data_IF_304889901803
#
_entry.id   IF_304889901803
#
_cell.length_a   1.000
_cell.length_b   1.000
_cell.length_c   1.000
_cell.angle_alpha   90.00
_cell.angle_beta   90.00
_cell.angle_gamma   90.00
#
_symmetry.space_group_name_H-M   'P 1'
#
loop_
_entity.id
_entity.type
_entity.pdbx_description
1 polymer ?
#
# COMPACT_ATOMS: atom_id res chain seq x y z
N UNK A 1 -1.70 -10.48 16.94
CA UNK A 1 -2.75 -9.35 16.91
C UNK A 1 -2.70 -9.07 15.30
N UNK A 2 -4.21 -9.31 15.33
CA UNK A 2 -4.79 -8.76 13.92
C UNK A 2 -4.73 -7.14 14.03
N UNK A 3 -3.60 -6.18 13.86
CA UNK A 3 -3.69 -4.87 13.66
C UNK A 3 -4.63 -4.60 12.12
N UNK A 4 -6.11 -4.25 12.86
CA UNK A 4 -7.01 -3.21 12.19
C UNK A 4 -6.51 -2.72 11.71
N UNK A 5 -6.63 -2.23 10.79
CA UNK A 5 -5.87 -1.21 10.05
C UNK A 5 -7.43 -0.24 9.66
N UNK A 6 -7.52 0.79 10.05
CA UNK A 6 -8.73 1.65 10.39
C UNK A 6 -8.27 2.57 8.79
N UNK A 7 -9.60 2.25 8.00
CA UNK A 7 -9.45 2.55 7.10
C UNK A 7 -10.80 3.75 6.49
N UNK A 8 -9.82 5.19 6.53
CA UNK A 8 -10.95 6.48 7.02
C UNK A 8 -12.09 6.18 5.77
N UNK A 9 -13.60 6.46 6.14
CA UNK A 9 -14.32 6.70 4.94
C UNK A 9 -14.24 6.57 3.79
N UNK A 10 -13.60 8.15 3.32
CA UNK A 10 -13.08 8.41 1.99
C UNK A 10 -12.42 7.91 1.61
N UNK A 11 -11.68 6.86 2.10
CA UNK A 11 -10.57 6.08 1.41
C UNK A 11 -11.13 4.86 0.84
N UNK A 12 -12.38 4.76 1.62
CA UNK A 12 -12.89 2.71 1.77
C UNK A 12 -12.63 2.33 0.45
N UNK A 13 -12.80 3.34 -1.19
CA UNK A 13 -13.25 2.61 -2.08
C UNK A 13 -11.45 1.38 -2.19
N UNK A 14 -10.62 2.11 -1.85
CA UNK A 14 -9.58 1.20 -1.91
C UNK A 14 -9.57 0.12 -1.65
N UNK A 15 -9.97 -0.52 -0.37
CA UNK A 15 -10.12 -1.90 0.02
C UNK A 15 -11.01 -2.34 -1.37
N UNK A 16 -11.57 -1.99 -2.41
CA UNK A 16 -12.54 -2.82 -3.40
C UNK A 16 -11.21 -3.18 -4.64
N UNK A 17 -10.63 -2.81 -4.43
CA UNK A 17 -9.26 -3.06 -5.24
C UNK A 17 -8.20 -3.78 -4.95
N UNK A 18 -8.09 -4.02 -3.22
CA UNK A 18 -7.04 -4.30 -2.89
C UNK A 18 -6.78 -5.99 -3.07
N UNK A 19 -5.67 -6.49 -3.75
CA UNK A 19 -5.71 -7.75 -4.07
C UNK A 19 -5.37 -8.64 -3.04
N UNK A 20 -6.14 -9.78 -3.13
CA UNK A 20 -6.36 -11.40 -2.66
C UNK A 20 -4.34 -11.36 -1.73
N UNK A 21 -4.76 -11.86 -0.28
CA UNK A 21 -3.45 -12.79 0.09
C UNK A 21 -2.42 -12.94 -0.12
N UNK A 22 -3.31 -13.91 -1.41
CA UNK A 22 -2.37 -14.95 -2.31
C UNK A 22 -1.78 -14.28 -3.81
N UNK A 23 -2.32 -12.85 -3.82
CA UNK A 23 -1.56 -12.19 -4.67
C UNK A 23 0.06 -12.05 -4.49
N UNK A 24 0.83 -12.10 -5.97
CA UNK A 24 2.55 -12.13 -6.12
C UNK A 24 2.90 -10.45 -5.25
N UNK A 25 4.25 -10.74 -4.80
CA UNK A 25 4.77 -9.13 -4.44
C UNK A 25 4.14 -8.35 -5.35
N UNK A 26 4.58 -8.61 -6.49
CA UNK A 26 4.22 -7.45 -7.59
C UNK A 26 3.49 -7.30 -7.91
N UNK A 27 2.41 -8.01 -7.82
CA UNK A 27 1.04 -7.29 -7.91
C UNK A 27 0.39 -6.13 -6.73
N UNK A 28 0.96 -6.43 -5.59
CA UNK A 28 0.89 -6.08 -4.26
C UNK A 28 1.91 -4.56 -4.35
N UNK A 29 2.97 -4.78 -4.99
CA UNK A 29 3.45 -3.68 -5.06
C UNK A 29 3.07 -2.47 -6.14
N UNK A 30 2.41 -3.20 -7.30
CA UNK A 30 1.73 -2.08 -8.33
C UNK A 30 0.19 -1.66 -7.64
N UNK A 31 -0.48 -2.23 -6.89
CA UNK A 31 -1.50 -1.56 -5.78
C UNK A 31 -0.76 -0.87 -4.91
N UNK A 32 0.03 -1.05 -4.33
CA UNK A 32 0.23 0.00 -3.18
C UNK A 32 1.13 1.15 -3.58
N UNK A 33 1.53 1.39 -4.69
CA UNK A 33 2.11 2.54 -5.09
C UNK A 33 0.77 3.34 -6.22
N UNK A 34 0.10 2.50 -6.85
CA UNK A 34 -1.32 3.49 -7.06
C UNK A 34 -2.21 3.69 -5.76
N UNK A 35 -2.49 3.24 -4.89
CA UNK A 35 -3.03 3.43 -3.85
C UNK A 35 -2.63 4.57 -2.80
N UNK A 36 -1.11 4.66 -2.92
CA UNK A 36 -0.44 5.71 -2.32
C UNK A 36 -0.55 7.37 -3.35
N UNK A 37 -0.38 6.92 -4.78
CA UNK A 37 -0.69 7.88 -5.67
C UNK A 37 -1.79 8.34 -5.34
N UNK A 38 -2.91 7.88 -5.28
CA UNK A 38 -4.50 8.04 -5.23
C UNK A 38 -4.83 9.05 -3.86
N UNK A 39 -4.11 8.18 -2.62
CA UNK A 39 -4.21 9.51 -1.69
C UNK A 39 -3.52 9.98 -1.54
N UNK A 40 -2.35 10.25 -2.46
CA UNK A 40 -1.24 11.71 -2.21
C UNK A 40 -2.42 12.67 -2.53
N UNK A 41 -3.01 12.46 -3.48
CA UNK A 41 -4.10 13.56 -3.59
C UNK A 41 -4.76 14.64 -3.34
N UNK A 42 -5.00 13.88 -2.13
CA UNK A 42 -5.93 14.38 -0.88
C UNK A 42 -4.87 15.77 -0.17
N UNK A 43 -3.68 15.22 -0.43
CA UNK A 43 -2.88 15.99 0.53
C UNK A 43 -3.27 17.82 1.20
N UNK A 44 -4.05 18.39 0.37
CA UNK A 44 -4.20 19.55 -0.27
C UNK A 44 -5.95 19.51 0.47
N UNK A 45 -6.37 18.76 0.58
CA UNK A 45 -7.92 18.30 0.71
C UNK A 45 -8.74 18.31 2.12
N UNK A 46 -9.63 18.00 2.13
CA UNK A 46 -10.58 17.89 3.48
C UNK A 46 -10.53 16.96 4.26
N UNK A 47 -9.53 16.27 3.81
CA UNK A 47 -9.09 14.67 4.41
C UNK A 47 -7.65 14.76 4.50
N UNK A 48 -6.82 15.67 4.68
CA UNK A 48 -5.13 15.62 4.38
C UNK A 48 -4.69 15.28 5.57
N UNK A 49 -5.20 14.90 6.93
CA UNK A 49 -4.34 14.52 7.77
C UNK A 49 -4.33 13.04 7.89
N UNK A 50 -6.13 12.59 7.52
CA UNK A 50 -6.32 11.10 7.13
C UNK A 50 -5.31 10.43 5.96
N UNK A 51 -5.19 11.31 4.54
CA UNK A 51 -4.77 10.88 3.91
C UNK A 51 -2.90 10.77 3.91
N UNK A 52 -2.44 11.56 4.72
CA UNK A 52 -1.00 11.53 4.82
C UNK A 52 -0.63 10.49 5.92
N UNK A 53 -1.77 9.92 6.81
CA UNK A 53 -1.59 9.04 7.97
C UNK A 53 -1.56 7.57 7.27
N UNK A 54 -2.53 7.29 5.99
CA UNK A 54 -2.51 6.45 5.15
C UNK A 54 -1.59 6.22 4.31
N UNK A 55 -1.15 7.30 4.13
CA UNK A 55 0.07 7.38 2.68
C UNK A 55 1.06 7.19 3.43
N UNK A 56 1.48 6.86 4.64
CA UNK A 56 2.48 6.30 5.34
C UNK A 56 2.52 5.03 5.84
N UNK A 57 1.92 4.29 5.76
CA UNK A 57 1.25 2.86 6.11
C UNK A 57 1.90 2.16 4.44
N UNK A 58 0.81 3.16 3.52
CA UNK A 58 0.90 2.30 2.03
C UNK A 58 2.50 2.54 1.68
N UNK A 59 3.28 4.08 1.81
CA UNK A 59 5.01 3.72 1.81
C UNK A 59 5.79 2.53 2.45
N UNK A 60 5.28 2.33 4.10
CA UNK A 60 6.11 1.77 4.50
C UNK A 60 5.74 0.17 4.02
N UNK A 61 4.52 0.04 3.63
CA UNK A 61 4.56 -1.56 3.12
C UNK A 61 4.83 -1.69 1.74
N UNK A 62 4.90 -0.73 0.86
CA UNK A 62 5.79 -0.66 -0.46
C UNK A 62 7.19 -0.73 -0.67
N UNK A 63 7.81 -0.33 0.33
CA UNK A 63 9.21 -0.44 0.98
C UNK A 63 9.62 -1.71 1.32
N UNK A 64 8.87 -2.08 2.04
CA UNK A 64 8.70 -3.94 2.45
C UNK A 64 8.59 -4.63 1.40
N UNK A 65 7.17 -4.39 0.52
CA UNK A 65 7.23 -5.24 -0.73
C UNK A 65 8.29 -5.40 -1.89
N UNK A 66 9.06 -4.29 -1.94
CA UNK A 66 9.83 -3.81 -2.70
C UNK A 66 11.63 -4.58 -2.37
N UNK A 67 11.56 -4.63 -1.03
CA UNK A 67 12.73 -5.54 -0.79
C UNK A 67 12.37 -7.05 -0.59
N UNK A 68 11.08 -7.54 -0.39
CA UNK A 68 10.49 -9.09 -0.47
C UNK A 68 10.75 -9.26 -2.26
N UNK A 69 10.61 -8.53 -3.07
CA UNK A 69 11.29 -9.06 -4.66
C UNK A 69 12.34 -8.88 -4.87
N UNK A 70 13.23 -7.83 -3.98
CA UNK A 70 14.45 -7.90 -4.88
C UNK A 70 15.47 -8.98 -3.92
N UNK A 71 14.63 -9.67 -2.58
CA UNK A 71 15.59 -10.97 -2.07
C UNK A 71 14.82 -12.10 -2.70
N UNK A 72 14.03 -11.74 -3.57
CA UNK A 72 13.54 -13.14 -4.47
C UNK A 72 14.54 -13.23 -5.41
N UNK A 73 14.74 -11.91 -6.37
CA UNK A 73 15.65 -11.75 -7.60
C UNK A 73 16.67 -12.51 -6.94
N UNK A 74 17.51 -12.00 -6.00
CA UNK A 74 18.88 -12.21 -5.41
C UNK A 74 18.84 -14.03 -4.58
N UNK A 75 17.77 -14.78 -4.86
CA UNK A 75 17.43 -16.16 -4.54
C UNK A 75 17.57 -16.55 -5.35
N UNK A 76 16.98 -15.91 -6.70
CA UNK A 76 16.81 -16.56 -8.18
C UNK A 76 18.45 -16.90 -8.85
N UNK A 77 19.38 -15.91 -8.39
CA UNK A 77 20.05 -15.71 -9.40
C UNK A 77 21.44 -16.72 -8.79
N UNK A 78 21.29 -17.02 -7.63
CA UNK A 78 21.99 -17.75 -6.76
C UNK A 78 22.40 -19.54 -7.13
#
# INVERSE_FOLDING_TARGET
MTDRLFVPAAFVHLLATMPPVSATAWEREHWLDVAYSTVRVEFSGPHSMEAMRLARVFLTELDATRVEIEDAYLALAA
#
